data_IF_671831277609
#
_entry.id   IF_671831277609
#
_cell.length_a   1.000
_cell.length_b   1.000
_cell.length_c   1.000
_cell.angle_alpha   90.00
_cell.angle_beta   90.00
_cell.angle_gamma   90.00
#
_symmetry.space_group_name_H-M   'P 1'
#
loop_
_entity.id
_entity.type
_entity.pdbx_description
1 polymer ?
#
# COMPACT_ATOMS: atom_id res chain seq x y z
N UNK A 1 11.76 23.99 -5.02
CA UNK A 1 13.67 24.34 -4.24
C UNK A 1 13.51 23.37 -2.91
N UNK A 2 13.07 23.59 -2.19
CA UNK A 2 13.26 23.24 -0.62
C UNK A 2 12.85 21.41 -0.60
N UNK A 3 11.98 21.32 -1.41
CA UNK A 3 11.03 19.82 -1.23
C UNK A 3 11.90 18.94 -2.02
N UNK A 4 12.73 19.49 -3.09
CA UNK A 4 14.01 19.15 -4.04
C UNK A 4 15.19 18.70 -3.22
N UNK A 5 15.62 19.86 -2.67
CA UNK A 5 16.73 19.65 -1.58
C UNK A 5 16.63 18.58 -1.06
N UNK A 6 14.99 18.39 0.12
CA UNK A 6 15.20 17.68 1.07
C UNK A 6 15.17 15.86 0.38
N UNK A 7 14.86 15.86 -0.69
CA UNK A 7 14.91 14.68 -1.27
C UNK A 7 15.85 14.19 -1.71
N UNK A 8 17.00 14.98 -1.33
CA UNK A 8 18.59 14.04 -1.51
C UNK A 8 18.93 13.12 -0.67
N UNK A 9 19.57 12.08 -1.16
CA UNK A 9 19.94 10.67 -0.87
C UNK A 9 21.05 10.96 0.63
N UNK A 10 21.11 10.51 1.23
CA UNK A 10 22.18 10.55 2.38
C UNK A 10 23.87 10.84 1.65
N UNK A 11 24.15 10.13 1.08
CA UNK A 11 25.14 10.03 -0.02
C UNK A 11 25.76 11.46 -1.00
N UNK A 12 24.53 12.25 -0.99
CA UNK A 12 24.67 13.64 -1.65
C UNK A 12 25.20 14.44 -0.65
N UNK A 13 26.36 15.25 -1.42
CA UNK A 13 27.35 15.91 -0.25
C UNK A 13 26.71 17.41 -0.14
N UNK A 14 25.14 17.77 -0.26
CA UNK A 14 24.52 19.10 0.17
C UNK A 14 23.55 18.07 1.18
N UNK A 15 23.78 16.82 1.35
CA UNK A 15 22.61 16.43 2.40
C UNK A 15 22.57 16.84 3.74
N UNK A 16 24.38 17.18 4.43
CA UNK A 16 24.50 16.99 6.09
C UNK A 16 24.31 18.83 5.76
N UNK A 17 24.59 19.49 4.82
CA UNK A 17 24.39 21.44 5.09
C UNK A 17 23.17 21.46 4.52
N UNK A 18 22.27 20.91 3.86
CA UNK A 18 20.76 20.72 4.64
C UNK A 18 19.71 20.26 5.36
N UNK A 19 20.41 19.33 5.78
CA UNK A 19 19.40 19.00 7.31
C UNK A 19 20.02 20.12 8.66
N UNK A 20 21.28 20.19 8.64
CA UNK A 20 22.25 21.09 9.67
C UNK A 20 20.61 22.70 9.52
N UNK A 21 20.47 23.63 7.70
CA UNK A 21 20.45 24.46 8.10
C UNK A 21 18.77 24.46 8.18
N UNK A 22 18.39 23.14 8.30
CA UNK A 22 16.54 22.99 8.48
C UNK A 22 16.77 23.07 9.86
N UNK A 23 17.42 22.35 10.61
CA UNK A 23 17.15 21.98 12.08
C UNK A 23 17.55 22.76 12.97
N UNK A 24 18.09 23.94 12.34
CA UNK A 24 19.24 24.93 13.24
C UNK A 24 19.08 26.41 12.44
N UNK A 25 17.96 27.23 12.74
CA UNK A 25 18.51 28.72 12.53
C UNK A 25 19.39 29.64 13.61
N UNK A 26 20.36 29.50 12.77
CA UNK A 26 21.50 30.08 12.80
C UNK A 26 21.48 31.34 14.00
N UNK A 27 21.96 31.97 14.59
CA UNK A 27 21.94 33.66 15.12
C UNK A 27 22.21 34.42 14.19
N UNK A 28 23.40 34.25 13.30
CA UNK A 28 24.46 34.73 12.58
C UNK A 28 24.84 34.10 11.26
N UNK A 29 24.86 34.97 9.82
CA UNK A 29 25.55 34.45 9.17
C UNK A 29 24.33 33.69 8.28
N UNK A 30 23.52 33.94 8.19
CA UNK A 30 22.36 32.95 7.46
C UNK A 30 22.37 32.85 6.37
N UNK A 31 22.30 31.40 6.09
CA UNK A 31 22.96 31.28 4.51
C UNK A 31 21.11 31.50 3.74
N UNK A 32 21.26 31.35 2.10
CA UNK A 32 20.15 31.06 1.61
C UNK A 32 19.03 29.76 2.02
N UNK A 33 20.23 28.98 2.32
CA UNK A 33 19.23 27.89 2.55
C UNK A 33 18.64 27.87 4.14
N UNK A 34 19.19 28.66 4.88
CA UNK A 34 17.95 28.64 6.24
C UNK A 34 17.29 29.26 6.37
N UNK A 35 17.15 30.59 5.53
CA UNK A 35 15.78 31.14 5.43
C UNK A 35 14.93 30.24 4.76
N UNK A 36 15.09 29.98 3.77
CA UNK A 36 14.14 28.47 2.98
C UNK A 36 13.53 28.04 3.50
N UNK A 37 14.31 27.29 4.39
CA UNK A 37 14.08 25.99 5.37
C UNK A 37 13.19 26.50 6.55
N UNK A 38 13.85 27.76 7.10
CA UNK A 38 12.88 28.53 8.14
C UNK A 38 11.61 29.12 8.06
N UNK A 39 11.37 29.67 6.30
CA UNK A 39 10.36 30.22 6.03
C UNK A 39 9.51 28.90 5.67
N UNK A 40 9.73 27.87 5.21
CA UNK A 40 8.86 26.72 4.85
C UNK A 40 8.52 25.67 5.66
N UNK A 41 9.13 25.85 6.73
CA UNK A 41 9.01 24.26 8.10
C UNK A 41 9.32 23.18 7.66
N UNK A 42 9.68 22.91 6.52
CA UNK A 42 9.47 21.44 6.18
C UNK A 42 11.16 20.91 6.81
N UNK A 43 11.04 19.80 7.06
CA UNK A 43 12.14 18.80 7.77
C UNK A 43 12.61 17.73 6.92
N UNK A 44 13.97 17.98 6.22
CA UNK A 44 13.80 16.65 5.59
C UNK A 44 14.40 15.05 6.16
N UNK A 45 14.56 15.41 7.44
CA UNK A 45 14.58 14.13 8.08
C UNK A 45 12.96 13.80 8.10
N UNK A 46 12.16 14.22 8.19
CA UNK A 46 10.72 13.74 8.00
C UNK A 46 10.15 13.02 6.78
N UNK A 47 10.95 13.20 5.77
CA UNK A 47 10.00 13.29 4.82
C UNK A 47 10.02 11.27 4.43
N UNK A 48 8.97 11.03 3.73
CA UNK A 48 8.87 9.36 3.20
C UNK A 48 9.19 9.57 1.60
N UNK A 49 10.46 8.70 1.52
CA UNK A 49 10.80 8.03 0.21
C UNK A 49 9.82 7.57 -0.64
N UNK A 50 9.38 7.71 -1.66
CA UNK A 50 8.84 6.67 -2.78
C UNK A 50 9.65 6.63 -3.48
N UNK A 51 9.65 5.10 -3.49
CA UNK A 51 10.64 4.22 -4.80
C UNK A 51 9.73 4.23 -6.33
N UNK A 52 10.64 4.88 -6.75
CA UNK A 52 9.77 4.63 -8.94
C UNK A 52 9.38 3.19 -8.90
N UNK A 53 7.88 3.06 -9.31
CA UNK A 53 7.59 1.87 -10.04
C UNK A 53 8.88 1.26 -10.89
N UNK A 54 8.70 -0.12 -10.42
CA UNK A 54 9.76 -1.08 -11.14
C UNK A 54 8.99 -1.80 -12.26
N UNK A 55 8.14 -1.35 -12.78
CA UNK A 55 7.51 -2.22 -13.89
C UNK A 55 7.25 -1.26 -14.99
N UNK A 56 7.45 -1.47 -16.19
CA UNK A 56 7.04 -0.41 -17.26
C UNK A 56 5.58 -0.37 -17.27
N UNK A 57 4.96 1.09 -17.81
CA UNK A 57 3.83 1.71 -18.37
C UNK A 57 2.93 0.62 -18.88
N UNK A 58 3.75 -0.06 -19.69
CA UNK A 58 2.97 -1.19 -20.57
C UNK A 58 2.89 -2.86 -19.71
N UNK A 59 3.27 -2.70 -18.82
CA UNK A 59 3.33 -3.80 -17.79
C UNK A 59 1.37 -4.22 -17.79
N UNK A 60 1.21 -5.64 -17.83
CA UNK A 60 -0.37 -5.99 -18.00
C UNK A 60 -0.19 -6.96 -16.89
N UNK A 61 -0.70 -7.14 -15.60
CA UNK A 61 -0.64 -8.25 -14.76
C UNK A 61 -1.64 -10.00 -15.58
N UNK A 62 -0.98 -10.58 -15.07
CA UNK A 62 -1.58 -12.18 -15.39
C UNK A 62 -2.72 -12.30 -14.84
N UNK A 63 -3.49 -11.33 -14.17
CA UNK A 63 -5.02 -11.66 -13.77
C UNK A 63 -6.21 -10.74 -14.35
N UNK A 64 -7.14 -11.08 -13.87
CA UNK A 64 -8.24 -9.91 -14.68
C UNK A 64 -8.61 -9.76 -13.52
N UNK A 65 -9.40 -8.02 -13.53
CA UNK A 65 -10.05 -7.39 -12.63
C UNK A 65 -11.89 -7.12 -12.57
N UNK A 66 -12.36 -7.62 -12.01
CA UNK A 66 -13.78 -6.83 -11.99
C UNK A 66 -13.94 -6.05 -10.77
N UNK A 67 -15.09 -4.99 -11.03
CA UNK A 67 -15.39 -4.37 -9.91
C UNK A 67 -16.65 -3.68 -10.01
N UNK A 68 -17.74 -4.21 -9.46
CA UNK A 68 -18.89 -4.11 -9.24
C UNK A 68 -19.11 -2.47 -9.20
N UNK A 69 -20.46 -2.20 -9.60
CA UNK A 69 -21.02 -0.50 -9.76
C UNK A 69 -21.96 0.20 -8.60
N UNK A 70 -22.05 -0.84 -7.92
CA UNK A 70 -22.84 -0.69 -6.91
C UNK A 70 -22.61 -2.04 -5.28
N UNK A 71 -22.82 -1.57 -4.12
CA UNK A 71 -22.48 -2.74 -3.34
C UNK A 71 -23.81 -3.72 -3.18
N UNK A 72 -25.00 -3.63 -3.83
CA UNK A 72 -25.77 -4.69 -3.78
C UNK A 72 -25.30 -5.99 -5.27
N UNK A 73 -24.68 -5.21 -6.09
CA UNK A 73 -24.20 -6.30 -6.83
C UNK A 73 -22.76 -6.92 -6.91
N UNK A 74 -21.95 -6.03 -5.69
CA UNK A 74 -20.73 -6.36 -5.32
C UNK A 74 -21.29 -8.03 -4.30
N UNK A 75 -22.40 -7.64 -3.42
CA UNK A 75 -22.67 -8.93 -2.85
C UNK A 75 -22.92 -10.22 -3.36
N UNK A 76 -24.07 -9.51 -4.53
CA UNK A 76 -24.64 -11.15 -5.86
C UNK A 76 -23.44 -11.49 -6.22
N UNK A 77 -22.56 -10.64 -6.87
CA UNK A 77 -20.89 -11.35 -7.57
C UNK A 77 -20.48 -11.83 -6.53
N UNK A 78 -20.42 -11.67 -5.04
CA UNK A 78 -19.42 -12.52 -4.12
C UNK A 78 -20.14 -13.69 -3.34
N UNK A 79 -21.41 -13.55 -3.61
CA UNK A 79 -22.57 -14.55 -3.55
C UNK A 79 -22.04 -16.04 -5.01
N UNK A 80 -22.32 -15.42 -5.97
CA UNK A 80 -22.01 -16.13 -7.10
C UNK A 80 -20.39 -16.73 -6.93
N UNK A 81 -19.56 -15.90 -6.90
CA UNK A 81 -17.77 -16.20 -6.71
C UNK A 81 -18.00 -17.76 -5.74
N UNK A 82 -18.46 -17.57 -4.34
CA UNK A 82 -18.87 -18.27 -3.74
C UNK A 82 -18.94 -19.51 -3.75
N UNK A 83 -20.01 -19.90 -4.68
CA UNK A 83 -21.13 -20.45 -5.11
C UNK A 83 -20.30 -21.26 -6.38
N UNK A 84 -20.08 -20.84 -7.12
CA UNK A 84 -19.17 -21.23 -8.04
C UNK A 84 -17.72 -21.62 -8.36
N UNK A 85 -17.20 -21.21 -7.53
CA UNK A 85 -15.75 -21.29 -7.27
C UNK A 85 -15.03 -22.13 -6.26
N UNK A 86 -14.02 -22.57 -6.30
CA UNK A 86 -13.91 -24.13 -5.29
C UNK A 86 -12.81 -23.12 -4.15
N UNK A 87 -12.23 -22.10 -4.59
CA UNK A 87 -11.54 -21.39 -3.19
C UNK A 87 -11.11 -19.54 -3.75
N UNK A 88 -11.85 -19.15 -2.88
CA UNK A 88 -11.94 -17.78 -2.44
C UNK A 88 -11.58 -16.98 -1.31
N UNK A 89 -10.86 -15.78 -1.73
CA UNK A 89 -9.71 -15.11 -0.45
C UNK A 89 -10.67 -13.96 -0.25
N UNK A 90 -11.33 -13.78 0.99
CA UNK A 90 -11.43 -12.68 1.61
C UNK A 90 -10.73 -11.85 2.09
N UNK A 91 -10.12 -10.30 1.40
CA UNK A 91 -9.45 -9.68 2.02
C UNK A 91 -9.94 -8.77 2.80
N UNK A 92 -9.17 -7.94 3.81
CA UNK A 92 -10.08 -6.46 4.39
C UNK A 92 -8.80 -5.55 4.85
N UNK A 93 -8.50 -4.37 5.12
CA UNK A 93 -7.86 -3.56 5.74
C UNK A 93 -8.82 -2.95 6.67
N UNK A 94 -8.51 -2.60 8.16
CA UNK A 94 -8.98 -1.93 8.39
C UNK A 94 -8.26 -0.99 9.65
N UNK A 95 -8.88 0.09 10.31
CA UNK A 95 -8.42 1.22 11.12
C UNK A 95 -9.49 1.51 12.26
N UNK A 96 -9.36 0.38 13.73
CA UNK A 96 -9.67 0.88 14.69
C UNK A 96 -9.32 1.45 15.83
N UNK A 97 -9.35 2.33 17.08
CA UNK A 97 -8.85 2.51 17.90
C UNK A 97 -7.76 3.13 17.91
N UNK A 98 -6.94 3.92 16.71
CA UNK A 98 -5.72 4.35 16.30
C UNK A 98 -4.52 3.81 15.75
N UNK A 99 -5.38 2.02 15.58
CA UNK A 99 -4.34 0.85 15.47
C UNK A 99 -4.88 0.83 13.52
N UNK A 100 -3.83 -0.12 13.11
CA UNK A 100 -4.43 -0.37 11.66
C UNK A 100 -4.39 -1.64 11.56
N UNK A 101 -4.75 -2.81 10.99
CA UNK A 101 -4.66 -4.25 11.26
C UNK A 101 -5.28 -4.57 9.52
N UNK A 102 -4.99 -6.17 9.27
CA UNK A 102 -5.63 -6.30 8.18
C UNK A 102 -5.94 -8.18 8.82
N UNK A 103 -6.94 -8.58 7.83
CA UNK A 103 -7.60 -9.87 7.75
C UNK A 103 -7.37 -10.24 6.21
N UNK A 104 -7.17 -11.45 5.75
CA UNK A 104 -7.38 -12.52 4.71
C UNK A 104 -7.81 -13.90 5.25
N UNK A 105 -9.07 -14.14 4.60
CA UNK A 105 -9.83 -15.56 4.83
C UNK A 105 -10.05 -16.37 3.75
N UNK A 106 -9.64 -17.63 4.13
CA UNK A 106 -9.73 -18.45 2.67
C UNK A 106 -11.07 -18.98 3.02
N UNK A 107 -12.06 -19.01 1.80
CA UNK A 107 -12.73 -20.30 1.76
C UNK A 107 -12.16 -21.36 0.69
N UNK A 108 -12.44 -22.68 1.04
CA UNK A 108 -12.62 -23.62 -0.14
C UNK A 108 -13.89 -24.53 0.40
N UNK A 109 -14.44 -24.81 -0.61
CA UNK A 109 -16.28 -25.19 -1.11
C UNK A 109 -17.16 -24.88 0.14
N UNK A 110 -17.48 -23.40 0.05
CA UNK A 110 -17.96 -22.82 0.92
C UNK A 110 -17.23 -22.52 2.54
N UNK A 111 -16.12 -23.45 2.94
CA UNK A 111 -16.01 -23.59 3.92
C UNK A 111 -14.84 -22.73 4.47
N UNK A 112 -14.68 -21.76 5.26
CA UNK A 112 -13.48 -21.46 6.08
C UNK A 112 -12.35 -22.26 6.55
N UNK A 113 -11.27 -22.12 5.67
CA UNK A 113 -10.28 -23.23 5.75
C UNK A 113 -8.87 -22.55 6.75
N UNK A 114 -8.82 -21.28 6.36
CA UNK A 114 -7.66 -20.45 7.05
C UNK A 114 -8.26 -19.02 7.07
N UNK A 115 -7.50 -18.42 8.16
CA UNK A 115 -7.55 -16.75 8.40
C UNK A 115 -5.97 -16.36 8.64
N UNK A 116 -5.73 -15.06 8.42
CA UNK A 116 -4.62 -14.64 8.22
C UNK A 116 -5.14 -13.77 8.77
N UNK A 117 -4.41 -13.02 10.50
CA UNK A 117 -4.82 -11.24 10.63
C UNK A 117 -3.53 -11.19 10.99
N UNK A 118 -2.98 -9.85 11.08
CA UNK A 118 -1.72 -8.97 11.26
C UNK A 118 -2.13 -8.14 11.71
N UNK A 119 -1.51 -6.97 12.99
CA UNK A 119 -1.63 -5.77 13.35
C UNK A 119 0.15 -5.42 12.56
N UNK A 120 -0.38 -4.37 12.10
CA UNK A 120 0.53 -3.51 11.07
C UNK A 120 0.85 -2.48 11.84
N UNK A 121 0.28 -1.77 12.27
CA UNK A 121 0.95 -0.69 13.64
C UNK A 121 -0.09 0.24 13.98
N UNK A 122 -0.04 1.93 14.54
CA UNK A 122 -0.45 2.82 14.71
C UNK A 122 -0.94 3.61 13.49
N UNK A 123 -1.65 4.36 13.73
CA UNK A 123 -2.44 5.11 12.31
C UNK A 123 -1.81 5.98 12.25
N UNK A 124 -0.74 6.93 13.26
CA UNK A 124 0.53 7.16 13.24
C UNK A 124 1.68 7.14 11.61
N UNK A 125 1.55 6.01 11.70
CA UNK A 125 2.77 5.34 10.73
C UNK A 125 2.24 4.41 9.64
N UNK A 126 0.83 4.17 10.04
CA UNK A 126 0.19 3.33 8.71
C UNK A 126 -1.30 4.07 8.35
N UNK A 127 -1.64 4.01 6.77
CA UNK A 127 -2.96 4.28 6.92
C UNK A 127 -3.40 3.13 5.87
N UNK A 128 -4.83 2.94 6.34
CA UNK A 128 -5.93 2.18 5.64
C UNK A 128 -5.34 1.44 4.41
N UNK A 129 -5.36 2.34 2.96
CA UNK A 129 -4.60 1.92 2.17
C UNK A 129 -3.80 1.15 2.14
N UNK A 130 -2.81 1.67 3.14
CA UNK A 130 -1.23 0.34 3.44
C UNK A 130 -2.22 -1.19 3.76
N UNK A 131 -2.90 -0.81 4.62
CA UNK A 131 -3.53 -2.54 5.38
C UNK A 131 -4.40 -3.03 4.13
N UNK A 132 -5.57 -2.20 3.21
CA UNK A 132 -5.72 -2.81 1.94
C UNK A 132 -4.79 -3.57 1.09
N UNK A 133 -3.43 -3.04 0.68
CA UNK A 133 -2.72 -3.65 0.03
C UNK A 133 -1.63 -5.18 0.45
N UNK A 134 -2.09 -4.76 1.61
CA UNK A 134 -1.24 -6.10 2.62
C UNK A 134 -1.76 -6.61 2.85
N UNK A 135 -3.36 -6.82 2.74
CA UNK A 135 -4.22 -8.11 3.23
C UNK A 135 -4.10 -8.65 1.92
N UNK A 136 -4.03 -8.09 0.50
CA UNK A 136 -3.95 -9.06 -0.70
C UNK A 136 -3.10 -9.93 -1.27
N UNK A 137 -1.79 -9.20 -0.42
CA UNK A 137 -0.56 -10.12 0.06
C UNK A 137 -0.73 -11.26 0.93
N UNK A 138 -1.35 -11.43 1.48
CA UNK A 138 -1.85 -12.06 3.20
C UNK A 138 -2.46 -13.36 2.27
N UNK A 139 -3.85 -13.01 1.36
CA UNK A 139 -4.62 -13.31 0.60
C UNK A 139 -4.07 -14.26 -0.47
N UNK A 140 -2.89 -13.53 -1.03
CA UNK A 140 -2.12 -14.33 -2.03
C UNK A 140 -1.05 -15.53 -1.59
N UNK A 141 -0.72 -15.17 -0.47
CA UNK A 141 -0.10 -15.99 0.67
C UNK A 141 -1.01 -17.54 0.73
N UNK A 142 -1.99 -17.42 1.13
CA UNK A 142 -3.02 -18.27 1.40
C UNK A 142 -3.38 -18.92 0.29
N UNK A 143 -3.05 -18.14 -1.19
CA UNK A 143 -3.40 -19.35 -2.06
C UNK A 143 -1.89 -19.92 -2.08
N UNK A 144 -1.08 -19.54 -2.44
CA UNK A 144 0.45 -20.68 -2.32
C UNK A 144 0.50 -21.82 -1.59
N UNK A 145 -0.13 -21.29 -0.08
CA UNK A 145 0.08 -22.77 0.39
C UNK A 145 -1.55 -23.59 -0.13
N UNK A 146 -1.93 -23.34 -1.08
CA UNK A 146 -3.02 -23.89 -1.97
C UNK A 146 -2.72 -24.62 -3.16
N UNK A 147 -1.99 -23.79 -4.15
CA UNK A 147 -1.69 -23.94 -5.12
C UNK A 147 -0.68 -25.44 -5.48
N UNK A 148 -0.17 -25.51 -4.19
CA UNK A 148 0.56 -27.13 -4.14
C UNK A 148 -0.63 -28.13 -4.01
N UNK A 149 -1.65 -27.69 -3.85
CA UNK A 149 -2.72 -28.89 -3.58
C UNK A 149 -3.73 -28.48 -4.64
N UNK A 150 -4.04 -28.02 -5.21
CA UNK A 150 -5.24 -27.38 -5.99
C UNK A 150 -4.76 -26.53 -7.57
N UNK A 151 -4.84 -27.44 -8.61
CA UNK A 151 -4.94 -26.30 -9.68
C UNK A 151 -6.61 -25.78 -9.76
N UNK A 152 -7.05 -25.01 -9.33
CA UNK A 152 -8.21 -24.42 -9.30
C UNK A 152 -8.41 -23.06 -9.72
N UNK A 153 -9.11 -22.53 -10.18
CA UNK A 153 -9.55 -20.98 -10.52
C UNK A 153 -10.06 -20.57 -8.74
N UNK A 154 -8.96 -19.52 -8.92
CA UNK A 154 -8.75 -18.82 -7.46
C UNK A 154 -9.41 -16.77 -7.85
N UNK A 155 -9.90 -16.66 -6.98
CA UNK A 155 -10.62 -15.70 -6.50
C UNK A 155 -10.37 -14.65 -5.35
N UNK A 156 -9.63 -13.35 -5.56
CA UNK A 156 -9.49 -12.63 -4.66
C UNK A 156 -10.06 -11.65 -4.08
N UNK A 157 -11.00 -11.06 -2.94
CA UNK A 157 -11.90 -10.84 -3.24
C UNK A 157 -11.40 -9.43 -2.34
N UNK A 158 -11.96 -8.22 -2.67
CA UNK A 158 -11.40 -6.63 -1.39
C UNK A 158 -12.61 -6.06 -2.05
N UNK A 159 -12.90 -5.13 -0.86
CA UNK A 159 -13.88 -4.01 -0.84
C UNK A 159 -13.33 -2.96 -1.10
N UNK A 160 -12.15 -2.81 -1.36
CA UNK A 160 -11.65 -1.60 -1.64
C UNK A 160 -10.51 -1.18 -3.20
N UNK A 161 -11.88 -0.65 -3.87
CA UNK A 161 -11.56 -0.13 -5.27
C UNK A 161 -10.59 0.41 -5.85
N UNK A 162 -10.10 1.57 -4.59
CA UNK A 162 -8.53 1.81 -4.73
C UNK A 162 -7.68 0.76 -5.17
N UNK A 163 -7.17 -0.01 -4.05
CA UNK A 163 -6.59 -1.21 -4.47
C UNK A 163 -6.54 -1.44 -5.66
N UNK A 164 -8.31 -2.27 -6.14
CA UNK A 164 -7.96 -3.28 -7.50
C UNK A 164 -7.79 -2.49 -8.51
N UNK A 165 -8.23 -1.04 -8.80
CA UNK A 165 -7.37 0.09 -9.40
C UNK A 165 -5.77 -0.11 -9.54
N UNK A 166 -5.12 0.07 -8.15
CA UNK A 166 -4.08 0.47 -8.46
C UNK A 166 -3.10 -0.72 -8.75
N UNK A 167 -3.90 -2.25 -8.56
CA UNK A 167 -3.19 -3.19 -9.08
C UNK A 167 -2.66 -3.41 -10.43
N UNK A 168 -3.26 -2.65 -11.67
CA UNK A 168 -3.15 -2.26 -13.11
C UNK A 168 -2.47 -0.90 -13.47
N UNK A 169 -1.98 0.15 -12.04
CA UNK A 169 -1.68 1.27 -12.47
C UNK A 169 0.00 1.32 -12.05
N UNK A 170 0.58 1.19 -13.41
CA UNK A 170 2.11 1.29 -13.52
C UNK A 170 2.67 2.52 -13.32
N UNK A 171 1.86 3.94 -12.29
CA UNK A 171 2.46 5.26 -12.17
C UNK A 171 2.27 5.46 -10.17
N UNK A 172 3.19 6.29 -9.92
CA UNK A 172 4.02 6.31 -8.94
C UNK A 172 2.67 7.12 -8.10
N UNK A 173 2.54 6.07 -7.01
CA UNK A 173 1.49 6.77 -5.80
C UNK A 173 1.69 6.27 -4.41
N UNK A 174 1.60 7.37 -3.43
CA UNK A 174 1.72 6.56 -1.77
C UNK A 174 1.19 4.93 -1.86
N UNK A 175 2.16 4.32 -1.15
CA UNK A 175 2.24 2.93 -0.71
C UNK A 175 2.21 2.19 -1.99
N UNK A 176 2.54 2.35 -3.57
CA UNK A 176 2.75 1.81 -4.97
C UNK A 176 4.11 0.74 -4.29
N UNK A 177 5.14 1.08 -3.64
CA UNK A 177 5.96 0.02 -3.37
C UNK A 177 5.98 -1.16 -2.73
N UNK A 178 4.45 -1.81 -2.20
CA UNK A 178 4.08 -2.58 -1.63
C UNK A 178 2.82 -3.20 -2.90
N UNK A 179 2.97 -2.69 -3.81
CA UNK A 179 2.53 -3.18 -5.08
C UNK A 179 3.52 -3.98 -5.75
N UNK A 180 4.49 -3.26 -5.93
CA UNK A 180 5.92 -3.39 -7.06
C UNK A 180 6.46 -4.88 -6.53
#
# INVERSE_FOLDING_TARGET
AVVHLSSLPSSHPLYTPICRAAKCYVAKHHSPLHHLFHITGVDPTKLKTIFPVQHCPSYLPSFTKHIAQSNDLALASAEDTLSNTKAVVYCDGSGYKNNIGVAAILYVNRKELKALKLYIGPKTQHIVYEAEIISILLGLHLFTDLAYRLPAKVILDSNSQATIKALFNQCPYPAHYLLD
#
